data_IF_505683364019
#
_entry.id   IF_505683364019
#
_cell.length_a   1.000
_cell.length_b   1.000
_cell.length_c   1.000
_cell.angle_alpha   90.00
_cell.angle_beta   90.00
_cell.angle_gamma   90.00
#
_symmetry.space_group_name_H-M   'P 1'
#
loop_
_entity.id
_entity.type
_entity.pdbx_description
1 polymer ?
#
# COMPACT_ATOMS: atom_id res chain seq x y z
N UNK A 1 -10.82 34.75 -24.21
CA UNK A 1 -11.39 32.89 -24.43
C UNK A 1 -10.27 31.85 -24.00
N UNK A 2 -9.96 31.74 -25.06
CA UNK A 2 -8.72 30.20 -24.94
C UNK A 2 -7.41 30.48 -23.68
N UNK A 3 -7.52 31.25 -23.10
CA UNK A 3 -6.58 31.04 -21.88
C UNK A 3 -7.40 31.16 -20.57
N UNK A 4 -8.56 31.87 -20.43
CA UNK A 4 -9.70 31.20 -19.58
C UNK A 4 -9.68 29.66 -19.25
N UNK A 5 -9.97 29.23 -20.63
CA UNK A 5 -9.83 27.61 -20.81
C UNK A 5 -8.27 26.80 -20.63
N UNK A 6 -7.21 27.58 -20.85
CA UNK A 6 -6.27 26.98 -20.74
C UNK A 6 -5.90 27.02 -18.53
N UNK A 7 -6.44 27.91 -18.00
CA UNK A 7 -6.33 28.12 -16.94
C UNK A 7 -7.44 26.83 -16.45
N UNK A 8 -8.65 26.83 -16.54
CA UNK A 8 -9.66 26.16 -16.06
C UNK A 8 -8.51 24.35 -16.44
N UNK A 9 -8.33 24.07 -17.29
CA UNK A 9 -7.85 22.70 -17.82
C UNK A 9 -6.59 22.50 -17.00
N UNK A 10 -5.56 23.46 -16.51
CA UNK A 10 -4.42 23.57 -15.82
C UNK A 10 -5.27 23.26 -14.05
N UNK A 11 -6.33 24.18 -13.52
CA UNK A 11 -6.70 24.15 -12.67
C UNK A 11 -7.70 22.28 -12.10
N UNK A 12 -7.93 22.05 -13.27
CA UNK A 12 -8.63 20.56 -13.24
C UNK A 12 -7.75 19.60 -12.89
N UNK A 13 -6.23 19.33 -13.49
CA UNK A 13 -5.12 18.53 -13.97
C UNK A 13 -4.58 18.98 -11.79
N UNK A 14 -4.03 20.14 -11.59
CA UNK A 14 -4.09 20.33 -9.78
C UNK A 14 -4.68 20.04 -9.21
N UNK A 15 -5.84 20.02 -9.35
CA UNK A 15 -7.40 19.78 -8.41
C UNK A 15 -6.98 18.20 -8.31
N UNK A 16 -6.47 17.45 -9.36
CA UNK A 16 -6.49 15.85 -8.96
C UNK A 16 -5.35 15.62 -8.36
N UNK A 17 -4.21 16.14 -8.22
CA UNK A 17 -3.05 15.80 -7.27
C UNK A 17 -3.21 16.26 -5.85
N UNK A 18 -3.50 17.15 -5.50
CA UNK A 18 -4.09 17.94 -4.01
C UNK A 18 -4.33 17.10 -3.25
N UNK A 19 -5.37 15.74 -3.68
CA UNK A 19 -6.32 14.78 -2.48
C UNK A 19 -5.33 14.04 -1.93
N UNK A 20 -3.85 14.44 -1.80
CA UNK A 20 -3.08 13.42 -0.76
C UNK A 20 -2.88 14.32 0.25
N UNK A 21 -2.53 15.60 0.09
CA UNK A 21 -2.25 16.35 1.52
C UNK A 21 -3.56 16.67 1.80
N UNK A 22 -4.95 17.35 1.50
CA UNK A 22 -6.11 17.35 2.27
C UNK A 22 -5.98 15.89 2.93
N UNK A 23 -5.43 14.69 2.57
CA UNK A 23 -6.01 13.10 3.17
C UNK A 23 -5.39 13.39 4.67
N UNK A 24 -4.41 13.88 4.22
CA UNK A 24 -2.69 13.55 5.60
C UNK A 24 -3.16 14.52 6.70
N UNK A 25 -3.48 15.65 6.46
CA UNK A 25 -4.39 17.04 7.27
C UNK A 25 -5.76 16.04 8.12
N UNK A 26 -6.54 15.39 7.00
CA UNK A 26 -8.06 15.53 7.53
C UNK A 26 -8.01 13.59 8.31
N UNK A 27 -7.23 12.48 8.35
CA UNK A 27 -6.87 11.25 8.22
C UNK A 27 -5.70 10.71 8.78
N UNK A 28 -4.69 11.50 8.53
CA UNK A 28 -3.08 11.44 9.26
C UNK A 28 -3.25 11.00 10.64
N UNK A 29 -2.61 9.58 11.18
CA UNK A 29 -2.80 9.32 12.15
C UNK A 29 -1.21 9.45 12.78
N UNK A 30 -0.96 10.09 13.54
CA UNK A 30 0.93 10.42 14.23
C UNK A 30 0.84 9.28 14.86
N UNK A 31 1.92 8.34 14.28
CA UNK A 31 2.46 7.55 15.11
C UNK A 31 3.97 8.38 16.61
N UNK A 32 3.33 7.89 17.18
CA UNK A 32 4.52 8.10 18.77
C UNK A 32 5.50 7.00 18.94
N UNK A 33 6.24 7.36 20.26
CA UNK A 33 7.29 6.62 20.25
C UNK A 33 7.31 5.02 20.07
N UNK A 34 8.80 4.95 19.63
CA UNK A 34 8.75 3.29 19.36
C UNK A 34 8.38 2.76 18.01
N UNK A 35 7.45 3.72 17.26
CA UNK A 35 6.75 3.44 15.72
C UNK A 35 6.31 2.25 15.52
N UNK A 36 5.74 1.70 16.35
CA UNK A 36 5.13 -0.20 16.55
C UNK A 36 3.80 -0.24 15.99
N UNK A 37 3.46 -0.64 15.21
CA UNK A 37 2.36 -0.98 14.78
C UNK A 37 1.80 -2.34 14.71
N UNK A 38 1.03 -2.54 15.81
CA UNK A 38 0.58 -4.19 15.98
C UNK A 38 -0.91 -4.64 15.16
N UNK A 39 -1.14 -5.45 14.45
CA UNK A 39 -1.67 -6.14 13.49
C UNK A 39 -2.33 -7.36 13.93
N UNK A 40 -3.84 -7.51 14.04
CA UNK A 40 -4.77 -8.94 14.27
C UNK A 40 -5.56 -8.68 13.38
N UNK A 41 -5.83 -9.95 12.94
CA UNK A 41 -7.25 -10.39 11.75
C UNK A 41 -7.69 -11.41 12.17
N UNK A 42 -9.30 -10.89 12.43
CA UNK A 42 -10.16 -12.03 13.36
C UNK A 42 -10.80 -12.88 12.18
N UNK A 43 -10.17 -13.03 11.05
CA UNK A 43 -11.08 -14.11 9.97
C UNK A 43 -11.85 -13.03 9.02
N UNK A 44 -12.24 -11.68 9.20
CA UNK A 44 -13.02 -10.84 8.56
C UNK A 44 -12.03 -9.84 8.08
N UNK A 45 -11.51 -9.17 8.89
CA UNK A 45 -10.76 -7.41 9.02
C UNK A 45 -9.81 -7.58 9.65
N UNK A 46 -8.65 -6.36 9.19
CA UNK A 46 -7.67 -6.52 9.68
C UNK A 46 -7.79 -5.12 11.20
N UNK A 47 -7.06 -5.26 11.69
CA UNK A 47 -7.42 -4.88 13.13
C UNK A 47 -6.03 -3.79 13.28
N UNK A 48 -5.30 -2.76 13.95
CA UNK A 48 -4.53 -2.04 13.99
C UNK A 48 -4.74 -1.59 15.74
N UNK A 49 -3.29 -1.83 16.35
CA UNK A 49 -2.72 -0.78 17.69
C UNK A 49 -1.62 0.07 17.68
N UNK A 50 -1.31 0.45 18.26
CA UNK A 50 -0.52 1.16 18.38
C UNK A 50 0.42 1.65 20.06
N UNK A 51 1.64 1.32 20.58
CA UNK A 51 1.87 0.77 21.79
C UNK A 51 1.47 0.01 22.61
N UNK A 52 0.98 -0.98 23.27
CA UNK A 52 0.11 -1.91 23.56
C UNK A 52 0.88 -1.61 24.95
N UNK A 53 1.57 -0.79 25.65
CA UNK A 53 1.82 -1.05 26.90
C UNK A 53 0.75 -0.25 28.13
N UNK A 54 -0.33 -0.32 27.40
CA UNK A 54 -1.04 0.39 28.23
C UNK A 54 -2.92 -0.22 28.65
N UNK A 55 -2.41 -0.89 29.04
CA UNK A 55 -3.51 -1.95 29.74
C UNK A 55 -4.88 -2.24 29.27
N UNK A 56 -5.14 -1.68 28.06
CA UNK A 56 -6.49 -2.24 26.92
C UNK A 56 -6.07 -2.64 25.91
N UNK A 57 -6.61 -3.40 25.36
CA UNK A 57 -6.43 -3.73 23.55
C UNK A 57 -7.39 -3.08 22.90
N UNK A 58 -7.42 -1.84 22.85
CA UNK A 58 -8.54 -1.23 21.81
C UNK A 58 -8.12 -0.80 20.59
N UNK A 59 -7.55 -2.40 19.62
CA UNK A 59 -7.64 -2.57 18.62
C UNK A 59 -8.70 -1.77 17.51
N UNK A 60 -8.54 -1.22 16.66
CA UNK A 60 -9.11 -0.35 15.88
C UNK A 60 -8.85 -1.04 14.25
N UNK A 61 -10.06 -0.63 13.72
CA UNK A 61 -10.21 -1.54 11.91
C UNK A 61 -10.00 -0.96 11.28
N UNK A 62 -8.46 -1.63 10.11
CA UNK A 62 -8.52 -0.95 9.37
C UNK A 62 -8.61 -0.22 8.16
N UNK A 63 -9.16 0.98 8.27
CA UNK A 63 -9.73 1.59 7.21
C UNK A 63 -8.88 1.09 5.90
N UNK A 64 -9.63 1.31 4.39
CA UNK A 64 -8.54 1.55 3.20
C UNK A 64 -7.97 2.40 3.19
N UNK A 65 -6.17 2.11 2.99
CA UNK A 65 -5.25 3.57 2.79
C UNK A 65 -5.10 4.19 4.18
N UNK A 66 -5.22 3.31 5.02
CA UNK A 66 -5.02 4.27 6.78
C UNK A 66 -3.28 5.34 6.61
N UNK A 67 -3.40 6.57 6.84
CA UNK A 67 -2.41 7.27 6.73
C UNK A 67 -1.74 6.70 7.92
N UNK A 68 -0.25 6.49 7.60
CA UNK A 68 0.20 6.99 9.01
C UNK A 68 2.10 8.11 9.13
N UNK A 69 2.07 8.40 10.08
CA UNK A 69 2.68 10.00 10.10
C UNK A 69 3.71 9.70 11.51
N UNK A 70 4.75 8.38 11.37
CA UNK A 70 5.96 8.43 11.86
C UNK A 70 6.89 9.68 12.58
N UNK A 71 7.29 9.91 13.81
CA UNK A 71 8.09 10.87 14.03
C UNK A 71 9.25 10.87 13.70
N UNK A 72 9.85 9.14 13.69
CA UNK A 72 11.11 8.67 13.13
C UNK A 72 11.28 8.50 11.53
N UNK A 73 11.95 7.80 10.87
CA UNK A 73 12.19 7.21 9.52
C UNK A 73 11.89 6.03 8.92
N UNK A 74 10.92 5.44 10.12
CA UNK A 74 10.57 4.14 9.61
C UNK A 74 9.27 3.57 10.78
N UNK A 75 8.70 2.48 10.25
CA UNK A 75 7.48 2.00 11.05
C UNK A 75 7.93 0.47 11.26
N UNK A 76 7.80 0.03 12.29
CA UNK A 76 7.57 -1.55 12.30
C UNK A 76 6.31 -2.05 12.36
N UNK A 77 6.10 -2.74 11.85
CA UNK A 77 5.26 -4.02 11.68
C UNK A 77 4.89 -5.28 12.21
N UNK A 78 3.90 -5.20 13.28
CA UNK A 78 3.87 -6.34 13.93
C UNK A 78 2.98 -6.99 13.62
N UNK A 79 2.36 -8.60 13.62
CA UNK A 79 0.96 -9.16 13.77
C UNK A 79 1.11 -10.01 15.29
N UNK A 80 -0.12 -10.74 15.16
CA UNK A 80 -0.50 -11.49 16.25
C UNK A 80 -0.22 -12.70 15.21
N UNK A 81 0.24 -13.89 15.29
CA UNK A 81 0.38 -15.07 14.65
C UNK A 81 -0.83 -15.34 13.94
N UNK A 82 -0.83 -16.01 12.73
CA UNK A 82 -2.07 -16.79 12.23
C UNK A 82 -1.32 -18.05 11.98
N UNK A 83 -2.49 -19.00 12.17
CA UNK A 83 -2.68 -20.31 12.01
C UNK A 83 -1.69 -20.74 10.48
N UNK A 84 -1.17 -20.97 10.22
CA UNK A 84 -0.72 -21.46 8.55
C UNK A 84 -1.37 -22.38 7.86
N UNK A 85 -2.45 -22.98 8.70
CA UNK A 85 -3.52 -24.21 8.23
C UNK A 85 -4.17 -23.53 7.20
N UNK A 86 -4.65 -22.41 7.87
CA UNK A 86 -6.15 -21.37 7.50
C UNK A 86 -5.33 -20.19 6.26
N UNK A 87 -4.51 -20.04 7.33
CA UNK A 87 -3.92 -18.05 6.86
C UNK A 87 -2.52 -18.11 6.75
N UNK A 88 -2.52 -17.11 5.60
CA UNK A 88 -0.70 -16.65 5.29
C UNK A 88 -0.59 -14.83 5.00
N UNK A 89 -0.30 -14.80 5.88
CA UNK A 89 0.24 -12.86 5.30
C UNK A 89 1.21 -12.82 4.15
N UNK A 90 1.29 -12.21 3.31
CA UNK A 90 2.04 -11.65 2.15
C UNK A 90 2.49 -10.16 2.02
N UNK A 91 3.71 -9.43 2.60
CA UNK A 91 3.67 -7.73 2.07
C UNK A 91 4.07 -7.12 0.94
N UNK A 92 3.54 -6.07 1.03
CA UNK A 92 4.52 -5.50 -0.65
C UNK A 92 4.23 -3.87 0.28
N UNK A 93 6.22 -3.52 -0.53
CA UNK A 93 6.36 -1.98 -0.01
C UNK A 93 6.91 -1.52 -1.13
N UNK A 94 5.88 -0.80 -2.00
CA UNK A 94 6.06 0.29 -2.72
C UNK A 94 6.61 1.77 -2.52
N UNK A 95 7.61 2.14 -2.38
CA UNK A 95 7.91 3.80 -2.27
C UNK A 95 7.72 4.33 -3.60
N UNK A 96 7.05 5.54 -3.28
CA UNK A 96 6.51 6.48 -4.66
C UNK A 96 7.45 7.87 -4.18
N UNK A 97 7.30 8.69 -4.75
CA UNK A 97 7.57 10.06 -4.74
C UNK A 97 6.52 10.65 -4.27
N UNK A 98 6.14 11.59 -3.28
CA UNK A 98 5.01 12.13 -3.23
C UNK A 98 4.54 13.65 -4.74
N UNK A 99 2.82 12.83 -4.64
CA UNK A 99 2.33 13.87 -5.65
C UNK A 99 2.44 15.13 -5.46
N UNK A 100 2.95 15.41 -4.25
CA UNK A 100 2.34 17.31 -3.95
C UNK A 100 3.45 17.64 -4.34
N UNK A 101 4.56 17.04 -4.18
CA UNK A 101 5.70 17.26 -4.21
C UNK A 101 6.37 17.32 -6.42
N UNK A 102 5.64 16.25 -6.91
CA UNK A 102 5.57 16.19 -8.58
C UNK A 102 4.58 17.09 -8.97
N UNK A 103 3.60 17.29 -8.16
CA UNK A 103 2.61 18.51 -8.69
C UNK A 103 2.96 19.86 -8.21
N UNK A 104 3.17 20.29 -7.27
CA UNK A 104 4.67 21.50 -7.24
C UNK A 104 5.55 21.47 -8.36
N UNK A 105 5.86 20.61 -8.57
CA UNK A 105 7.23 20.25 -9.70
C UNK A 105 6.38 20.44 -10.97
N UNK A 106 5.15 20.11 -11.22
CA UNK A 106 4.52 19.61 -12.21
C UNK A 106 3.78 21.41 -12.89
N UNK A 107 3.24 21.77 -11.27
CA UNK A 107 2.82 23.06 -11.76
C UNK A 107 3.66 24.27 -12.52
N UNK A 108 5.34 23.83 -12.00
CA UNK A 108 6.50 24.71 -12.52
C UNK A 108 6.94 23.59 -13.65
N UNK A 109 6.94 22.53 -14.13
CA UNK A 109 7.66 21.70 -15.09
C UNK A 109 6.32 21.51 -16.19
N UNK A 110 4.97 21.93 -16.15
CA UNK A 110 4.07 21.90 -17.17
C UNK A 110 4.01 23.35 -18.11
N UNK A 111 4.62 24.12 -17.81
CA UNK A 111 4.96 24.99 -17.89
C UNK A 111 6.20 25.11 -19.18
N UNK A 112 7.10 23.85 -18.63
CA UNK A 112 8.13 23.82 -19.60
C UNK A 112 8.08 22.34 -20.48
N UNK A 113 7.01 21.41 -20.65
CA UNK A 113 6.80 20.28 -21.24
C UNK A 113 6.15 20.22 -22.03
N UNK A 114 5.15 21.52 -22.45
CA UNK A 114 4.34 22.21 -23.63
C UNK A 114 5.43 22.32 -24.71
N UNK A 115 7.20 22.57 -24.16
CA UNK A 115 7.72 22.94 -25.26
C UNK A 115 8.43 21.64 -26.39
N UNK A 116 8.26 19.79 -25.38
CA UNK A 116 9.24 18.96 -25.40
C UNK A 116 8.55 17.51 -26.19
N UNK A 117 6.97 17.63 -26.53
CA UNK A 117 6.26 16.48 -26.50
C UNK A 117 5.89 16.57 -28.01
N UNK A 118 6.73 16.45 -28.85
CA UNK A 118 6.61 16.68 -30.75
C UNK A 118 6.94 14.99 -31.45
N UNK A 119 7.74 14.40 -30.75
CA UNK A 119 8.80 13.43 -31.74
C UNK A 119 8.49 11.35 -31.07
N UNK A 120 8.09 10.98 -31.81
CA UNK A 120 7.95 9.59 -32.05
C UNK A 120 7.66 8.93 -31.45
N UNK A 121 7.51 7.53 -31.70
CA UNK A 121 7.72 6.24 -31.22
C UNK A 121 7.77 4.55 -32.23
N UNK A 122 8.16 3.53 -31.78
CA UNK A 122 8.55 2.68 -33.07
C UNK A 122 8.24 1.34 -32.58
N UNK A 123 8.24 0.06 -33.06
CA UNK A 123 7.34 -0.98 -33.55
C UNK A 123 7.45 -2.02 -32.96
N UNK A 124 7.72 -3.55 -33.71
CA UNK A 124 6.96 -4.84 -32.69
C UNK A 124 7.42 -5.95 -32.44
N UNK A 125 6.82 -6.91 -31.85
CA UNK A 125 7.68 -8.56 -32.45
C UNK A 125 6.47 -9.44 -32.23
N UNK A 126 6.71 -10.38 -32.47
CA UNK A 126 6.68 -12.02 -32.00
C UNK A 126 5.62 -13.33 -32.75
N UNK A 127 6.06 -14.34 -32.94
CA UNK A 127 5.65 -15.50 -33.11
C UNK A 127 6.07 -17.35 -32.59
N UNK A 128 5.52 -17.47 -31.87
CA UNK A 128 5.88 -19.07 -31.89
C UNK A 128 5.28 -20.17 -31.65
N UNK A 129 5.64 -21.88 -31.40
CA UNK A 129 4.12 -22.46 -31.47
C UNK A 129 5.09 -24.23 -30.95
N UNK A 130 4.38 -24.94 -31.27
CA UNK A 130 4.72 -26.68 -30.87
C UNK A 130 4.25 -27.86 -29.62
N UNK A 131 4.30 -28.74 -29.07
CA UNK A 131 4.00 -29.62 -29.38
C UNK A 131 3.66 -31.05 -28.80
N UNK A 132 3.28 -32.39 -29.09
CA UNK A 132 3.36 -33.69 -28.79
C UNK A 132 2.87 -34.02 -27.52
N UNK A 133 2.92 -35.72 -27.41
CA UNK A 133 3.09 -36.59 -26.25
C UNK A 133 2.29 -38.42 -26.71
N UNK A 134 1.83 -39.62 -26.48
CA UNK A 134 1.46 -40.10 -24.83
C UNK A 134 1.58 -41.40 -25.11
N UNK A 135 2.13 -42.65 -24.05
CA UNK A 135 2.16 -44.02 -24.04
C UNK A 135 1.22 -45.10 -23.17
N UNK A 136 1.52 -46.02 -22.41
CA UNK A 136 1.34 -46.76 -21.23
C UNK A 136 -0.07 -47.04 -21.23
N UNK A 137 -0.45 -48.54 -20.18
CA UNK A 137 -0.17 -49.22 -18.71
C UNK A 137 -1.07 -50.46 -18.81
N UNK A 138 -1.02 -51.49 -17.87
CA UNK A 138 0.11 -52.22 -16.36
C UNK A 138 -0.44 -53.09 -15.98
N UNK A 139 -1.27 -53.36 -15.14
CA UNK A 139 -1.60 -54.73 -13.89
C UNK A 139 -2.96 -54.92 -13.95
N UNK A 140 -3.40 -55.59 -13.01
CA UNK A 140 -3.07 -56.71 -11.75
C UNK A 140 -3.60 -58.29 -11.90
N UNK A 141 -3.99 -59.02 -10.78
CA UNK A 141 -4.06 -59.14 -9.07
C UNK A 141 -4.14 -61.08 -9.26
N UNK A 142 -3.89 -61.54 -7.95
CA UNK A 142 -4.09 -62.65 -7.35
C UNK A 142 -4.28 -62.89 -6.00
N UNK A 143 -5.05 -63.58 -5.54
CA UNK A 143 -5.66 -63.85 -3.79
C UNK A 143 -5.28 -64.72 -2.92
N UNK A 144 -4.20 -63.88 -1.88
CA UNK A 144 -4.61 -64.55 -0.22
C UNK A 144 -3.88 -63.46 0.76
N UNK A 145 -3.10 -64.03 1.37
CA UNK A 145 -2.70 -63.26 3.16
C UNK A 145 -2.58 -61.60 3.87
N UNK A 146 -2.52 -61.39 2.89
CA UNK A 146 -2.76 -59.84 3.04
C UNK A 146 -3.89 -59.53 3.38
N UNK A 147 -4.84 -60.13 3.38
CA UNK A 147 -6.39 -60.05 4.28
C UNK A 147 -6.57 -59.75 5.89
N UNK A 148 -5.49 -60.43 6.87
CA UNK A 148 -5.15 -59.89 7.69
C UNK A 148 -4.09 -58.49 8.21
N UNK A 149 -3.48 -58.60 7.28
CA UNK A 149 -2.62 -57.03 7.50
C UNK A 149 -3.49 -55.94 6.94
N UNK A 150 -4.11 -56.34 5.78
CA UNK A 150 -5.09 -54.83 5.37
C UNK A 150 -6.39 -54.81 6.54
N UNK A 151 -6.64 -55.99 7.22
CA UNK A 151 -7.52 -55.60 8.55
C UNK A 151 -7.12 -54.26 9.38
N UNK A 152 -5.42 -54.76 9.29
CA UNK A 152 -4.60 -53.06 10.22
C UNK A 152 -4.81 -52.24 9.52
N UNK A 153 -4.96 -51.93 8.20
CA UNK A 153 -5.07 -50.75 7.63
C UNK A 153 -6.51 -49.95 6.89
N UNK A 154 -7.24 -51.02 7.59
CA UNK A 154 -8.91 -51.37 7.41
C UNK A 154 -9.31 -50.26 8.57
N UNK A 155 -8.77 -50.27 9.70
CA UNK A 155 -8.87 -49.93 10.73
C UNK A 155 -8.47 -48.48 10.45
N UNK A 156 -8.49 -47.64 8.83
CA UNK A 156 -7.40 -46.43 8.63
C UNK A 156 -7.36 -46.04 9.18
N UNK A 157 -6.35 -45.20 9.53
CA UNK A 157 -5.35 -44.26 10.52
C UNK A 157 -6.04 -42.73 10.09
N UNK A 158 -6.34 -42.72 8.69
CA UNK A 158 -6.95 -41.70 7.86
C UNK A 158 -8.08 -40.42 8.76
N UNK A 159 -8.98 -41.39 9.55
CA UNK A 159 -9.79 -40.42 10.58
C UNK A 159 -9.30 -40.10 11.81
N UNK A 160 -8.77 -40.61 11.95
CA UNK A 160 -7.16 -40.05 13.13
C UNK A 160 -6.77 -39.18 12.88
N UNK A 161 -6.14 -39.22 11.50
CA UNK A 161 -5.18 -38.29 10.88
C UNK A 161 -6.13 -36.77 10.69
N UNK A 162 -6.92 -37.30 10.12
CA UNK A 162 -8.42 -36.09 9.64
C UNK A 162 -8.75 -35.03 10.93
N UNK A 163 -9.43 -35.80 11.71
CA UNK A 163 -9.53 -35.62 13.33
C UNK A 163 -8.10 -34.86 14.03
N UNK A 164 -6.71 -34.60 13.83
CA UNK A 164 -5.72 -34.02 14.22
C UNK A 164 -5.28 -32.78 13.54
N UNK A 165 -5.30 -33.61 11.86
CA UNK A 165 -5.61 -32.07 10.76
C UNK A 165 -6.74 -31.28 11.37
N UNK A 166 -7.98 -31.49 11.82
CA UNK A 166 -9.00 -30.62 12.06
C UNK A 166 -8.98 -29.82 13.48
N UNK A 167 -7.95 -30.40 14.60
CA UNK A 167 -7.46 -30.07 15.78
C UNK A 167 -6.75 -28.88 15.30
N UNK A 168 -5.74 -29.22 14.71
CA UNK A 168 -4.13 -28.08 14.19
C UNK A 168 -4.88 -27.11 13.29
N UNK A 169 -6.16 -27.55 12.69
CA UNK A 169 -6.65 -26.37 11.71
C UNK A 169 -7.95 -25.40 12.61
N UNK A 170 -8.27 -25.97 13.88
CA UNK A 170 -9.19 -25.02 14.77
C UNK A 170 -7.91 -24.02 15.78
N UNK A 171 -7.30 -24.75 15.87
CA UNK A 171 -6.18 -22.87 16.42
C UNK A 171 -6.59 -21.76 16.24
N UNK A 172 -6.40 -20.84 16.60
CA UNK A 172 -6.46 -19.78 16.60
C UNK A 172 -5.54 -18.79 16.53
N UNK A 173 -4.02 -19.05 17.09
CA UNK A 173 -3.34 -18.31 17.95
C UNK A 173 -3.35 -17.03 18.40
N UNK A 174 -4.69 -16.83 18.94
CA UNK A 174 -4.97 -15.81 19.98
C UNK A 174 -4.07 -15.93 20.97
N UNK A 175 -4.20 -17.09 21.63
CA UNK A 175 -3.11 -17.59 22.96
C UNK A 175 -1.98 -17.95 22.57
N UNK A 176 -1.18 -17.91 23.17
CA UNK A 176 0.05 -18.71 23.55
C UNK A 176 -0.11 -20.03 24.11
N UNK A 177 -0.83 -20.34 25.12
CA UNK A 177 -0.84 -21.36 26.31
C UNK A 177 -1.91 -22.29 25.75
N UNK A 178 -3.20 -21.92 24.76
CA UNK A 178 -3.86 -23.03 24.18
C UNK A 178 -2.89 -23.14 22.82
N UNK A 179 -2.53 -22.63 22.56
CA UNK A 179 -1.85 -22.88 21.06
C UNK A 179 -0.41 -23.87 21.36
N UNK A 180 0.46 -23.66 22.53
CA UNK A 180 1.11 -24.66 22.43
C UNK A 180 0.59 -26.26 23.19
N UNK A 181 -0.66 -26.29 23.84
CA UNK A 181 -1.60 -27.06 24.32
C UNK A 181 -1.68 -27.90 23.28
N UNK A 182 -2.33 -27.32 22.29
CA UNK A 182 -3.02 -28.10 21.14
C UNK A 182 -1.82 -28.83 20.37
N UNK A 183 -0.58 -28.08 19.93
CA UNK A 183 0.09 -28.51 19.75
C UNK A 183 1.08 -29.69 20.18
N UNK A 184 1.46 -29.73 21.45
CA UNK A 184 1.74 -30.63 22.22
C UNK A 184 0.77 -31.84 22.48
N UNK A 185 -0.50 -31.78 22.35
CA UNK A 185 -1.58 -32.84 22.13
C UNK A 185 -1.31 -33.20 20.62
N UNK A 186 -1.19 -32.38 19.33
CA UNK A 186 -0.87 -32.77 18.33
C UNK A 186 0.40 -33.98 18.05
N UNK A 187 1.22 -33.41 18.99
CA UNK A 187 2.73 -34.11 18.53
C UNK A 187 2.48 -35.29 19.48
N UNK A 188 2.22 -35.30 20.32
CA UNK A 188 1.71 -37.16 21.31
C UNK A 188 0.75 -37.78 20.35
N UNK A 189 -0.03 -37.46 19.09
CA UNK A 189 -1.04 -38.03 18.69
C UNK A 189 -0.05 -38.73 17.35
N UNK A 190 0.53 -37.70 16.84
CA UNK A 190 1.58 -38.01 15.74
C UNK A 190 2.46 -38.83 16.12
N UNK A 191 3.19 -38.68 16.91
CA UNK A 191 3.90 -39.72 17.54
C UNK A 191 3.40 -41.45 17.94
N UNK A 192 2.53 -41.17 17.96
CA UNK A 192 1.25 -42.18 18.42
C UNK A 192 1.27 -42.97 17.22
N UNK A 193 0.61 -42.13 16.47
CA UNK A 193 0.52 -42.57 15.05
C UNK A 193 1.79 -42.75 14.07
N UNK A 194 2.96 -42.45 14.05
CA UNK A 194 4.19 -43.36 13.36
C UNK A 194 4.47 -44.49 13.83
N UNK A 195 4.39 -44.15 15.46
CA UNK A 195 4.87 -45.78 15.92
C UNK A 195 3.90 -46.90 16.08
N UNK A 196 2.90 -46.65 15.58
CA UNK A 196 1.60 -47.62 14.89
C UNK A 196 2.51 -48.31 13.73
N UNK A 197 2.32 -47.05 12.74
CA UNK A 197 2.66 -47.08 11.27
C UNK A 197 4.13 -47.78 11.43
N UNK A 198 5.13 -47.56 11.74
CA UNK A 198 6.36 -48.11 11.88
C UNK A 198 5.92 -49.61 12.36
N UNK A 199 5.36 -50.09 13.00
CA UNK A 199 5.15 -51.60 13.62
C UNK A 199 4.19 -52.39 12.64
N UNK A 200 3.74 -51.84 11.26
CA UNK A 200 2.90 -52.25 10.75
C UNK A 200 3.65 -52.04 9.25
N UNK A 201 4.87 -51.48 9.21
CA UNK A 201 6.14 -51.19 8.16
C UNK A 201 6.97 -52.98 8.59
N UNK A 202 7.49 -52.93 9.69
CA UNK A 202 8.84 -53.68 10.53
C UNK A 202 7.85 -55.17 9.68
N UNK A 203 6.35 -55.27 9.75
CA UNK A 203 5.35 -56.61 9.55
C UNK A 203 5.66 -57.41 8.36
N UNK A 204 5.06 -55.48 7.02
CA UNK A 204 5.64 -55.49 5.81
C UNK A 204 6.90 -56.52 5.61
N UNK A 205 7.68 -55.95 5.70
CA UNK A 205 9.06 -55.99 5.72
C UNK A 205 9.44 -57.70 5.85
N UNK A 206 8.98 -58.18 7.06
CA UNK A 206 8.87 -59.62 7.59
C UNK A 206 8.53 -60.56 7.15
N UNK A 207 7.01 -60.31 6.39
CA UNK A 207 6.04 -61.22 5.10
C UNK A 207 7.26 -61.09 3.67
N UNK A 208 7.53 -59.89 3.09
CA UNK A 208 8.56 -59.67 2.14
C UNK A 208 9.51 -60.98 2.48
N UNK A 209 10.42 -60.24 3.39
CA UNK A 209 11.60 -61.54 3.96
C UNK A 209 11.09 -62.77 3.85
N UNK A 210 10.00 -63.47 3.81
CA UNK A 210 9.61 -64.72 4.16
C UNK A 210 8.91 -64.58 2.58
N UNK A 211 8.57 -64.10 2.06
CA UNK A 211 8.40 -64.39 0.54
C UNK A 211 9.54 -64.79 -0.22
N UNK A 212 10.53 -63.68 -0.32
CA UNK A 212 11.89 -63.72 -0.68
C UNK A 212 12.71 -64.93 -0.20
N UNK A 213 12.45 -65.60 0.66
CA UNK A 213 12.76 -66.60 0.66
C UNK A 213 12.31 -68.51 0.12
N UNK A 214 10.96 -68.25 -0.31
CA UNK A 214 10.67 -69.52 -1.03
C UNK A 214 11.05 -69.86 -2.31
N UNK A 215 12.07 -70.51 -1.83
CA UNK A 215 12.88 -71.41 -3.32
C UNK A 215 11.63 -72.40 -3.57
N UNK A 216 11.97 -72.39 -4.84
CA UNK A 216 10.52 -73.00 -6.05
C UNK A 216 11.82 -74.39 -6.38
N UNK A 217 11.16 -75.52 -6.69
CA UNK A 217 11.87 -76.80 -7.53
C UNK A 217 11.31 -76.11 -8.85
N UNK A 218 12.11 -76.66 -10.08
CA UNK A 218 11.79 -76.35 -11.62
C UNK A 218 10.68 -76.42 -11.94
N UNK A 219 10.49 -77.59 -11.53
CA UNK A 219 9.14 -77.80 -12.12
C UNK A 219 7.36 -77.51 -11.24
N UNK A 220 7.00 -76.77 -10.43
CA UNK A 220 6.18 -76.17 -9.78
C UNK A 220 5.91 -75.12 -10.69
N UNK A 221 4.98 -75.10 -11.69
CA UNK A 221 4.07 -74.20 -12.48
C UNK A 221 2.94 -73.40 -11.17
N UNK A 222 2.69 -74.23 -10.16
CA UNK A 222 1.49 -73.73 -9.27
C UNK A 222 2.22 -72.98 -8.09
N UNK A 223 3.83 -72.76 -7.93
CA UNK A 223 4.81 -71.59 -7.57
C UNK A 223 4.32 -70.07 -7.97
N UNK A 224 4.43 -70.27 -9.46
CA UNK A 224 4.69 -69.15 -10.15
C UNK A 224 3.47 -68.19 -9.61
N UNK A 225 2.56 -68.91 -9.90
CA UNK A 225 1.31 -68.35 -9.86
C UNK A 225 1.00 -67.74 -8.47
N UNK A 226 1.26 -68.45 -7.32
CA UNK A 226 1.33 -68.23 -6.14
C UNK A 226 2.04 -67.31 -5.62
N UNK A 227 3.26 -66.97 -6.47
CA UNK A 227 4.24 -66.01 -6.36
C UNK A 227 3.81 -64.58 -6.17
N UNK A 228 3.40 -64.67 -8.12
CA UNK A 228 2.55 -63.99 -7.89
C UNK A 228 1.28 -62.93 -7.71
N UNK A 229 0.54 -63.56 -7.16
CA UNK A 229 -0.60 -63.46 -5.86
C UNK A 229 0.04 -62.80 -4.86
N UNK A 230 0.97 -63.08 -4.24
CA UNK A 230 1.17 -62.72 -2.82
C UNK A 230 2.83 -61.46 -3.00
N UNK A 231 2.97 -61.24 -4.63
CA UNK A 231 3.67 -60.04 -4.93
C UNK A 231 2.41 -58.71 -5.03
N UNK A 232 1.56 -59.88 -5.49
CA UNK A 232 0.27 -58.34 -6.27
C UNK A 232 -0.47 -58.11 -5.25
N UNK A 233 -0.40 -58.65 -4.26
CA UNK A 233 -1.25 -58.36 -3.29
C UNK A 233 -0.24 -58.02 -2.35
N UNK A 234 0.84 -57.56 -2.00
CA UNK A 234 1.85 -57.28 -1.32
C UNK A 234 2.59 -55.71 -2.20
N UNK A 235 1.65 -55.77 -3.79
CA UNK A 235 1.82 -54.10 -4.01
C UNK A 235 0.65 -53.60 -3.82
N UNK A 236 -0.62 -53.26 -3.74
CA UNK A 236 -1.98 -53.11 -2.84
C UNK A 236 -1.43 -52.78 -1.34
N UNK A 237 -0.83 -53.92 -0.48
CA UNK A 237 -0.74 -53.24 0.78
C UNK A 237 0.21 -52.62 0.80
N UNK A 238 1.51 -53.20 0.38
CA UNK A 238 2.43 -51.80 0.41
C UNK A 238 1.84 -50.32 -0.65
N UNK A 239 0.84 -50.32 -1.44
CA UNK A 239 0.29 -49.25 -1.84
C UNK A 239 -1.01 -48.56 -0.61
N UNK A 240 -1.76 -49.56 0.42
CA UNK A 240 -2.05 -49.06 1.58
C UNK A 240 -1.39 -47.96 2.75
N UNK A 241 -0.55 -49.17 2.74
CA UNK A 241 0.85 -48.59 3.98
C UNK A 241 1.41 -47.30 3.15
N UNK A 242 1.88 -47.00 1.96
CA UNK A 242 2.37 -46.12 0.99
C UNK A 242 1.33 -44.54 1.69
N UNK A 243 0.04 -44.99 1.03
CA UNK A 243 -1.14 -43.87 1.45
C UNK A 243 -1.11 -43.46 2.71
N UNK A 244 -1.41 -44.41 4.00
CA UNK A 244 -1.08 -44.06 5.07
C UNK A 244 0.06 -43.38 5.24
N UNK A 245 0.81 -43.75 5.13
CA UNK A 245 2.24 -42.63 5.25
C UNK A 245 2.66 -41.85 4.81
N UNK A 246 1.86 -41.38 3.32
CA UNK A 246 1.66 -39.72 2.76
C UNK A 246 1.09 -39.03 3.65
N UNK A 247 -0.41 -39.86 3.88
CA UNK A 247 -1.29 -38.41 4.71
C UNK A 247 -0.57 -38.38 5.85
N UNK A 248 0.29 -39.35 7.13
CA UNK A 248 1.08 -39.15 8.05
C UNK A 248 2.47 -38.23 7.61
N UNK A 249 3.12 -38.10 6.93
CA UNK A 249 3.86 -37.34 6.64
C UNK A 249 3.16 -36.33 6.32
N UNK A 250 2.14 -35.84 5.51
CA UNK A 250 1.06 -34.40 5.02
C UNK A 250 0.74 -33.88 6.58
N UNK A 251 0.89 -34.73 7.37
CA UNK A 251 -0.02 -34.38 8.63
C UNK A 251 1.52 -33.82 9.46
N UNK A 252 2.32 -34.19 9.48
CA UNK A 252 3.90 -34.08 9.98
C UNK A 252 4.26 -32.55 9.79
N UNK A 253 4.15 -32.55 8.29
CA UNK A 253 4.55 -31.45 7.03
C UNK A 253 3.89 -30.17 7.68
N UNK A 254 2.48 -30.20 8.21
CA UNK A 254 1.46 -29.26 8.40
C UNK A 254 1.62 -29.06 9.75
N UNK A 255 2.08 -30.18 10.38
CA UNK A 255 2.39 -29.63 12.06
C UNK A 255 3.91 -29.19 12.50
N UNK A 256 4.99 -29.30 11.73
CA UNK A 256 5.90 -28.74 11.29
C UNK A 256 6.31 -27.37 11.11
N UNK A 257 5.21 -26.75 10.00
CA UNK A 257 5.03 -25.55 10.10
C UNK A 257 4.18 -24.72 11.21
N UNK A 258 3.00 -25.56 11.29
CA UNK A 258 2.34 -24.77 12.58
C UNK A 258 3.26 -24.40 13.71
N UNK A 259 4.21 -25.39 14.50
CA UNK A 259 4.92 -25.65 14.84
C UNK A 259 5.92 -24.23 14.82
N UNK A 260 6.82 -24.46 14.08
CA UNK A 260 8.03 -23.22 13.31
C UNK A 260 7.09 -21.33 13.53
N UNK A 261 5.68 -21.35 13.13
CA UNK A 261 5.23 -20.41 13.27
C UNK A 261 4.53 -20.42 14.65
N UNK A 262 4.06 -21.30 15.78
CA UNK A 262 4.22 -20.65 16.75
C UNK A 262 5.51 -20.48 17.57
N UNK A 263 6.65 -21.04 17.54
CA UNK A 263 8.07 -20.60 17.91
C UNK A 263 8.52 -19.16 17.84
N UNK A 264 8.23 -18.74 16.65
CA UNK A 264 8.31 -17.69 15.58
C UNK A 264 7.85 -16.72 16.53
N UNK A 265 6.39 -16.36 17.08
CA UNK A 265 5.59 -15.88 17.80
C UNK A 265 6.48 -15.80 19.32
N UNK A 266 6.65 -17.07 19.97
CA UNK A 266 7.04 -16.98 21.37
C UNK A 266 8.56 -16.65 21.76
N UNK A 267 9.31 -16.06 20.61
CA UNK A 267 10.65 -15.84 20.90
C UNK A 267 10.49 -14.05 20.73
N UNK A 268 9.49 -13.67 20.38
CA UNK A 268 9.26 -12.36 20.80
C UNK A 268 8.08 -11.84 20.91
N UNK A 269 7.49 -12.31 22.09
CA UNK A 269 6.41 -11.99 22.81
C UNK A 269 4.96 -12.23 22.37
N UNK A 270 4.80 -13.49 21.83
CA UNK A 270 3.35 -13.60 21.31
C UNK A 270 3.23 -12.98 19.97
N UNK A 271 4.09 -12.05 19.13
CA UNK A 271 3.76 -11.56 17.71
C UNK A 271 5.06 -11.85 16.70
N UNK A 272 4.65 -11.72 15.52
CA UNK A 272 5.58 -11.48 14.54
C UNK A 272 5.52 -10.32 13.70
N UNK A 273 7.35 -9.90 13.63
CA UNK A 273 7.16 -8.74 12.60
C UNK A 273 7.21 -9.57 11.77
N UNK A 274 6.15 -8.39 10.99
CA UNK A 274 6.14 -8.53 9.52
C UNK A 274 7.36 -7.95 8.47
N UNK A 275 7.31 -6.44 9.01
CA UNK A 275 8.52 -5.71 7.99
C UNK A 275 8.91 -4.86 8.57
N UNK A 276 9.91 -3.75 8.49
CA UNK A 276 10.01 -2.24 9.00
C UNK A 276 9.52 -1.65 7.48
N UNK A 277 9.08 -0.74 7.69
CA UNK A 277 7.98 -0.13 6.29
C UNK A 277 9.13 1.52 6.61
N UNK A 278 10.07 1.91 5.84
CA UNK A 278 10.40 3.46 5.66
C UNK A 278 9.80 3.95 5.52
N UNK A 279 9.95 5.77 6.33
CA UNK A 279 9.21 7.13 5.99
C UNK A 279 10.30 7.91 5.03
N UNK A 280 10.52 7.99 3.92
CA UNK A 280 11.68 8.31 3.52
C UNK A 280 11.07 10.18 3.21
N UNK A 281 12.25 11.03 3.52
CA UNK A 281 11.88 12.15 3.59
C UNK A 281 11.21 12.11 2.05
N UNK A 282 10.59 13.61 1.74
CA UNK A 282 9.69 13.75 0.71
C UNK A 282 9.19 12.86 -0.21
N UNK A 283 8.98 11.89 0.13
CA UNK A 283 8.11 10.79 -0.02
C UNK A 283 7.21 9.94 0.19
N UNK A 284 6.45 8.77 0.17
CA UNK A 284 5.68 8.43 0.74
C UNK A 284 5.86 6.55 0.57
N UNK A 285 5.02 5.87 1.40
CA UNK A 285 5.67 3.59 1.43
C UNK A 285 4.83 3.57 1.40
N UNK A 286 3.79 3.03 0.53
CA UNK A 286 2.78 2.02 0.04
C UNK A 286 2.65 0.75 0.73
N UNK A 287 2.38 0.62 2.01
CA UNK A 287 2.63 -0.62 2.29
C UNK A 287 1.39 -1.63 2.70
N UNK A 288 1.14 -2.88 1.63
CA UNK A 288 0.02 -3.40 1.76
C UNK A 288 0.46 -4.79 2.11
N UNK A 289 -0.66 -4.96 2.89
CA UNK A 289 -0.63 -6.40 3.99
C UNK A 289 -2.09 -7.20 3.46
N UNK A 290 -1.65 -8.30 2.67
CA UNK A 290 -2.38 -9.39 2.39
C UNK A 290 -2.51 -10.46 3.50
N UNK A 291 -3.74 -10.83 3.20
CA UNK A 291 -3.65 -12.29 4.11
C UNK A 291 -4.61 -12.82 3.35
N UNK A 292 -3.74 -13.56 2.46
CA UNK A 292 -4.77 -15.16 1.90
C UNK A 292 -4.85 -16.37 2.63
N UNK A 293 -5.96 -16.84 2.23
CA UNK A 293 -6.03 -18.34 2.50
C UNK A 293 -4.86 -19.08 2.35
N UNK A 294 -4.46 -19.99 3.31
CA UNK A 294 -3.20 -20.78 2.90
C UNK A 294 -4.01 -22.37 2.25
N UNK A 295 -2.80 -23.21 1.78
CA UNK A 295 -3.36 -24.02 0.96
C UNK A 295 -3.22 -25.48 1.69
N UNK A 296 -3.93 -25.54 2.58
CA UNK A 296 -4.28 -27.40 2.76
C UNK A 296 -6.15 -27.43 3.51
N UNK A 297 -6.37 -28.50 2.89
CA UNK A 297 -7.67 -28.07 3.40
C UNK A 297 -7.98 -29.96 3.44
N UNK A 298 -8.90 -30.30 4.04
CA UNK A 298 -9.58 -32.15 3.30
C UNK A 298 -10.46 -32.28 2.40
N UNK A 299 -10.15 -33.07 1.88
CA UNK A 299 -11.18 -33.55 0.53
C UNK A 299 -12.24 -34.20 1.59
N UNK A 300 -13.48 -34.04 0.52
CA UNK A 300 -15.14 -34.97 0.76
C UNK A 300 -14.24 -36.51 1.18
N UNK A 301 -13.46 -36.93 0.73
CA UNK A 301 -12.81 -38.24 1.01
C UNK A 301 -11.62 -38.20 2.11
N UNK A 302 -11.82 -37.20 3.39
CA UNK A 302 -11.12 -36.73 4.14
C UNK A 302 -9.38 -37.03 3.98
N UNK A 303 -9.16 -36.79 2.84
CA UNK A 303 -7.82 -36.48 2.81
C UNK A 303 -7.32 -35.27 2.86
N UNK A 304 -6.16 -35.10 3.50
CA UNK A 304 -5.30 -33.63 2.91
C UNK A 304 -4.61 -33.17 1.89
N UNK A 305 -5.67 -32.75 1.24
CA UNK A 305 -4.98 -31.83 0.36
C UNK A 305 -4.47 -30.55 0.04
N UNK A 306 -3.89 -29.91 -1.34
CA UNK A 306 -3.34 -28.83 -0.79
C UNK A 306 -4.00 -27.75 -1.85
N UNK A 307 -4.31 -27.07 -1.47
CA UNK A 307 -5.61 -25.82 -2.28
C UNK A 307 -4.86 -24.59 -2.59
N UNK A 308 -5.60 -24.16 -3.25
CA UNK A 308 -5.01 -22.68 -4.05
C UNK A 308 -4.43 -21.42 -3.32
N UNK A 309 -3.55 -21.16 -2.72
CA UNK A 309 -4.42 -19.90 -2.18
C UNK A 309 -4.98 -18.73 -2.88
N UNK A 310 -5.74 -18.03 -1.91
CA UNK A 310 -6.87 -17.24 -2.60
C UNK A 310 -6.52 -15.88 -1.31
N UNK A 311 -6.08 -14.74 -2.12
CA UNK A 311 -6.68 -13.38 -1.35
C UNK A 311 -7.96 -13.30 -0.24
N UNK A 312 -7.63 -13.04 0.96
CA UNK A 312 -8.69 -13.43 1.59
C UNK A 312 -9.03 -11.48 1.73
N UNK A 313 -8.24 -11.10 2.25
CA UNK A 313 -8.52 -9.76 2.22
C UNK A 313 -6.85 -9.02 1.53
N UNK A 314 -7.11 -7.45 1.11
CA UNK A 314 -5.72 -6.80 1.46
C UNK A 314 -5.82 -5.44 2.15
N UNK A 315 -5.36 -5.25 2.82
CA UNK A 315 -5.64 -3.70 3.66
C UNK A 315 -3.94 -2.82 3.34
N UNK A 316 -4.10 -1.48 2.45
CA UNK A 316 -2.92 -0.52 2.32
C UNK A 316 -2.48 0.16 3.72
N UNK A 317 -1.45 0.85 3.85
CA UNK A 317 -1.15 1.70 4.72
C UNK A 317 -0.16 2.85 4.12
N UNK A 318 -0.74 3.97 3.89
CA UNK A 318 0.39 5.29 3.54
C UNK A 318 1.24 5.86 4.75
N UNK A 319 2.54 5.69 4.40
CA UNK A 319 3.65 5.11 5.47
C UNK A 319 4.20 6.88 5.12
N UNK A 320 4.28 7.94 5.31
CA UNK A 320 4.65 9.19 5.59
C UNK A 320 5.44 9.94 6.11
N UNK A 321 6.49 10.51 6.73
CA UNK A 321 7.05 11.00 7.46
C UNK A 321 6.50 12.03 8.08
N UNK A 322 6.02 12.56 9.94
CA UNK A 322 5.51 13.18 10.35
C UNK A 322 6.00 14.51 10.47
N UNK A 323 6.01 15.71 9.84
CA UNK A 323 5.69 16.67 9.19
C UNK A 323 4.80 18.06 10.15
N UNK A 324 5.40 19.03 10.78
CA UNK A 324 4.48 19.76 11.76
C UNK A 324 3.91 20.45 10.27
N UNK A 325 4.56 20.69 9.67
CA UNK A 325 3.80 21.96 8.82
C UNK A 325 3.70 20.92 7.29
N UNK A 326 2.73 21.21 6.83
CA UNK A 326 1.72 20.21 5.63
C UNK A 326 1.94 21.37 4.49
N UNK A 327 2.61 20.90 3.56
CA UNK A 327 1.96 21.75 1.94
C UNK A 327 0.95 21.80 1.04
N UNK A 328 0.14 22.07 1.40
CA UNK A 328 -1.08 21.58 0.52
C UNK A 328 -0.79 23.00 -0.85
N UNK A 329 -1.07 22.24 -1.87
CA UNK A 329 -1.62 23.44 -3.05
C UNK A 329 -2.77 23.68 -3.43
N UNK A 330 -2.83 25.03 -3.38
CA UNK A 330 -4.60 25.85 -3.77
C UNK A 330 -4.62 26.66 -4.54
N UNK A 331 -5.92 26.25 -4.88
CA UNK A 331 -6.44 27.64 -5.76
C UNK A 331 -7.55 28.27 -4.99
N UNK A 332 -8.01 29.57 -5.28
CA UNK A 332 -8.70 30.33 -4.11
C UNK A 332 -8.49 32.11 -5.08
N UNK A 333 -9.08 32.84 -4.72
CA UNK A 333 -9.77 34.16 -4.62
C UNK A 333 -9.46 34.83 -3.65
N UNK A 334 -7.98 35.83 -4.21
CA UNK A 334 -7.64 37.13 -3.57
C UNK A 334 -8.47 38.63 -3.64
N UNK A 335 -9.03 39.10 -3.07
CA UNK A 335 -9.34 40.40 -2.49
C UNK A 335 -8.37 41.69 -2.41
N UNK A 336 -7.99 42.66 -3.15
CA UNK A 336 -6.98 43.46 -2.39
C UNK A 336 -7.22 44.46 -3.58
N UNK A 337 -6.55 45.92 -3.45
CA UNK A 337 -6.66 47.36 -3.63
C UNK A 337 -5.27 48.05 -4.10
N UNK A 338 -4.97 46.69 -5.27
CA UNK A 338 -3.56 47.32 -5.89
C UNK A 338 -3.46 48.27 -7.38
N UNK A 339 -3.76 49.58 -6.51
CA UNK A 339 -3.37 50.40 -8.07
C UNK A 339 -2.25 50.91 -8.03
N UNK A 340 -1.62 51.87 -9.43
CA UNK A 340 -0.53 52.28 -9.56
C UNK A 340 -0.35 53.86 -10.70
N UNK A 341 0.69 54.60 -10.56
CA UNK A 341 0.28 55.75 -11.28
C UNK A 341 0.69 55.25 -12.73
N UNK A 342 -0.04 55.68 -13.71
CA UNK A 342 0.35 55.27 -14.91
C UNK A 342 0.76 56.51 -15.44
N UNK A 343 1.84 56.45 -16.58
CA UNK A 343 2.33 57.79 -17.19
C UNK A 343 2.04 57.59 -18.97
N UNK A 344 1.90 58.78 -19.25
CA UNK A 344 1.53 59.61 -20.33
C UNK A 344 2.10 60.50 -20.93
N UNK A 345 1.84 61.05 -22.23
CA UNK A 345 2.03 62.70 -22.33
C UNK A 345 1.05 63.85 -22.08
N UNK A 346 1.44 65.06 -22.17
CA UNK A 346 0.52 65.95 -22.10
C UNK A 346 1.30 67.41 -23.11
N UNK A 347 0.82 67.73 -23.06
CA UNK A 347 0.96 69.24 -24.49
C UNK A 347 1.17 70.53 -23.66
N UNK A 348 1.83 71.39 -23.75
CA UNK A 348 2.02 72.81 -22.96
C UNK A 348 1.52 73.72 -23.70
N UNK A 349 1.09 75.00 -23.00
CA UNK A 349 0.74 76.11 -24.31
C UNK A 349 1.96 76.56 -25.26
N UNK A 350 3.57 75.80 -25.71
CA UNK A 350 3.72 75.73 -26.50
C UNK A 350 4.15 75.05 -27.43
N UNK A 351 3.10 73.82 -27.46
CA UNK A 351 3.08 72.88 -28.25
C UNK A 351 4.28 72.05 -27.77
N UNK A 352 4.97 71.60 -26.75
CA UNK A 352 5.88 71.08 -26.65
C UNK A 352 5.15 69.81 -25.49
N UNK A 353 5.61 68.64 -25.87
CA UNK A 353 5.04 67.35 -25.43
C UNK A 353 6.00 67.22 -23.67
N UNK A 354 5.17 66.84 -23.02
CA UNK A 354 6.00 66.56 -21.35
C UNK A 354 5.26 65.16 -21.05
N UNK A 355 6.07 64.67 -19.83
CA UNK A 355 5.81 63.48 -19.33
C UNK A 355 4.58 63.63 -18.44
N UNK A 356 3.48 63.16 -18.37
CA UNK A 356 2.39 63.21 -17.26
C UNK A 356 1.49 62.26 -17.10
N UNK A 357 1.07 62.45 -15.41
CA UNK A 357 0.31 61.31 -14.72
C UNK A 357 -1.05 60.93 -15.83
N UNK A 358 -1.06 59.96 -16.03
CA UNK A 358 -2.34 59.23 -17.13
C UNK A 358 -3.14 58.40 -16.61
N UNK A 359 -4.01 58.62 -14.95
CA UNK A 359 -4.55 57.93 -14.08
C UNK A 359 -3.61 57.12 -13.48
N UNK A 360 -4.42 55.77 -13.21
CA UNK A 360 -3.88 54.81 -12.25
C UNK A 360 -4.02 53.40 -12.88
N UNK A 361 -3.22 52.69 -13.10
CA UNK A 361 -3.57 51.13 -13.65
C UNK A 361 -3.71 50.66 -12.25
N UNK A 362 -5.19 50.05 -12.63
CA UNK A 362 -6.07 49.18 -11.44
C UNK A 362 -5.77 48.04 -11.52
N UNK A 363 -4.95 47.19 -10.56
CA UNK A 363 -5.02 45.30 -10.85
C UNK A 363 -6.64 45.33 -10.32
N UNK A 364 -6.75 44.12 -10.63
CA UNK A 364 -8.33 43.33 -10.62
C UNK A 364 -8.55 43.04 -9.33
N UNK A 365 -9.32 43.88 -8.69
CA UNK A 365 -9.93 43.90 -7.50
C UNK A 365 -10.15 42.47 -6.59
N UNK A 366 -10.42 41.57 -7.58
CA UNK A 366 -10.63 40.08 -6.90
C UNK A 366 -9.67 39.58 -8.11
N UNK A 367 -9.19 38.74 -7.50
CA UNK A 367 -7.51 38.49 -7.67
C UNK A 367 -7.99 36.11 -8.30
N UNK A 368 -7.84 35.58 -9.22
CA UNK A 368 -7.45 34.09 -9.17
C UNK A 368 -6.01 33.95 -8.68
N UNK A 369 -5.99 32.97 -8.18
CA UNK A 369 -4.73 32.88 -7.34
C UNK A 369 -4.28 31.19 -7.19
N UNK A 370 -3.01 30.80 -7.39
CA UNK A 370 -2.47 29.68 -7.05
C UNK A 370 -1.44 30.00 -5.92
N UNK A 371 -1.99 29.04 -4.32
CA UNK A 371 -1.65 29.55 -3.09
C UNK A 371 -0.38 28.10 -2.85
N UNK A 372 0.42 28.16 -2.00
CA UNK A 372 1.00 26.97 -1.08
C UNK A 372 0.69 27.61 0.19
N UNK A 373 -0.15 27.14 0.99
CA UNK A 373 -0.60 26.77 2.33
C UNK A 373 0.68 25.41 2.96
N UNK A 374 0.51 26.42 3.92
CA UNK A 374 1.98 25.45 5.30
C UNK A 374 0.75 25.08 6.52
N UNK A 375 0.08 24.09 6.10
CA UNK A 375 -0.87 23.74 7.33
C UNK A 375 -0.04 23.41 8.81
N UNK A 376 -0.55 23.92 9.65
CA UNK A 376 0.38 23.13 11.02
C UNK A 376 -0.70 22.33 11.27
N UNK A 377 -0.37 21.23 11.54
CA UNK A 377 -0.43 19.98 11.32
C UNK A 377 -1.21 19.71 13.14
N UNK A 378 -2.69 19.52 13.79
CA UNK A 378 -2.66 19.32 14.98
C UNK A 378 -3.94 18.10 15.03
N UNK A 379 -3.78 16.99 15.61
CA UNK A 379 -4.18 15.48 15.38
C UNK A 379 -5.81 16.20 15.96
N UNK A 380 -6.62 15.47 15.42
CA UNK A 380 -8.23 15.93 15.14
C UNK A 380 -8.92 16.80 15.21
N UNK A 381 -8.19 18.05 14.77
CA UNK A 381 -8.85 18.91 14.90
C UNK A 381 -9.95 19.74 13.74
N UNK A 382 -10.71 20.78 13.77
CA UNK A 382 -11.54 20.89 13.17
C UNK A 382 -11.24 22.15 12.37
N UNK A 383 -10.02 22.96 13.08
CA UNK A 383 -9.17 24.06 12.27
C UNK A 383 -7.77 23.52 12.25
N UNK A 384 -7.55 23.95 11.09
CA UNK A 384 -5.72 24.28 11.45
C UNK A 384 -4.97 25.40 11.22
N UNK A 385 -4.46 26.35 11.45
CA UNK A 385 -3.81 27.14 11.26
C UNK A 385 -2.55 27.03 9.83
N UNK A 386 -2.39 28.23 8.99
CA UNK A 386 -1.62 27.99 7.66
C UNK A 386 -0.83 29.71 7.82
N UNK A 387 0.66 29.15 7.29
CA UNK A 387 0.98 30.60 6.45
C UNK A 387 1.27 30.39 4.85
N UNK A 388 0.96 31.17 3.93
CA UNK A 388 0.70 31.14 2.60
C UNK A 388 2.27 32.31 2.17
N UNK A 389 2.02 31.21 0.77
CA UNK A 389 2.48 32.16 -0.09
C UNK A 389 1.85 32.06 -1.27
N UNK A 390 1.61 32.34 -2.58
CA UNK A 390 1.24 32.83 -3.76
C UNK A 390 1.51 33.56 -4.80
N UNK A 391 0.47 32.95 -5.88
CA UNK A 391 0.56 34.40 -7.15
C UNK A 391 -0.21 34.37 -7.85
N UNK A 392 -1.01 35.45 -8.23
CA UNK A 392 -2.31 36.01 -8.87
C UNK A 392 -1.94 35.90 -10.49
N UNK A 393 -2.95 35.31 -11.02
CA UNK A 393 -2.93 35.18 -12.98
C UNK A 393 -3.49 36.19 -13.23
N UNK A 394 -3.17 37.79 -13.13
CA UNK A 394 -3.88 38.79 -13.82
C UNK A 394 -3.07 38.84 -15.30
N UNK A 395 -3.57 39.08 -16.37
CA UNK A 395 -3.25 39.50 -17.61
C UNK A 395 -2.06 40.24 -18.16
N UNK A 396 -1.63 41.20 -16.71
CA UNK A 396 -1.02 42.37 -17.73
C UNK A 396 -0.10 42.44 -15.92
N UNK A 397 -0.09 42.18 -14.23
CA UNK A 397 0.82 42.51 -13.74
C UNK A 397 1.02 41.02 -12.77
N UNK A 398 1.85 40.48 -12.37
CA UNK A 398 1.94 39.34 -11.50
C UNK A 398 1.76 39.34 -10.45
N UNK A 399 0.93 39.20 -9.31
CA UNK A 399 0.84 39.79 -8.16
C UNK A 399 1.15 38.37 -7.20
N UNK A 400 2.43 38.90 -6.20
CA UNK A 400 2.77 38.04 -5.02
C UNK A 400 2.06 38.11 -4.05
N UNK A 401 1.76 37.13 -3.08
CA UNK A 401 0.81 36.93 -1.96
C UNK A 401 1.60 36.62 -0.61
N UNK A 402 1.71 37.16 0.02
CA UNK A 402 2.44 36.00 1.42
C UNK A 402 1.07 36.31 2.48
N UNK A 403 1.19 35.80 3.82
CA UNK A 403 -0.13 35.86 4.67
C UNK A 403 0.12 34.88 5.38
N UNK A 404 -1.22 34.90 6.25
CA UNK A 404 -1.35 33.66 7.17
C UNK A 404 -3.22 33.37 7.04
N UNK A 405 -3.67 32.36 7.74
CA UNK A 405 -5.15 31.86 7.39
C UNK A 405 -5.57 30.80 8.10
N UNK A 406 -6.50 30.32 7.93
CA UNK A 406 -7.20 29.36 8.49
C UNK A 406 -7.67 28.16 7.57
N UNK A 407 -7.43 27.15 7.57
CA UNK A 407 -8.11 25.59 7.30
C UNK A 407 -9.40 25.34 8.18
N UNK A 408 -10.34 25.25 7.75
CA UNK A 408 -11.42 24.62 8.05
C UNK A 408 -11.95 22.83 7.81
N UNK A 409 -11.96 21.83 8.48
CA UNK A 409 -11.98 20.75 8.36
C UNK A 409 -13.24 19.96 9.09
N UNK A 410 -14.46 20.75 8.86
CA UNK A 410 -15.81 20.55 9.89
C UNK A 410 -16.65 20.39 8.75
N UNK A 411 -17.62 19.85 8.78
CA UNK A 411 -18.95 19.81 8.02
C UNK A 411 -19.81 21.17 8.64
N UNK A 412 -21.19 22.34 7.23
CA UNK A 412 -21.06 21.91 6.38
C UNK A 412 -19.08 22.62 5.51
N UNK A 413 -18.57 23.24 6.15
CA UNK A 413 -17.13 23.81 5.01
C UNK A 413 -15.95 23.41 5.38
N UNK A 414 -16.03 22.12 5.12
CA UNK A 414 -15.37 21.39 4.85
C UNK A 414 -14.17 21.59 3.12
N UNK A 415 -12.88 21.64 3.77
CA UNK A 415 -11.97 22.34 2.65
C UNK A 415 -12.42 24.01 2.52
N UNK A 416 -12.64 24.20 3.35
CA UNK A 416 -12.91 25.75 2.88
C UNK A 416 -11.93 26.58 3.78
N UNK A 417 -10.72 27.23 3.50
CA UNK A 417 -9.51 28.04 4.11
C UNK A 417 -9.90 29.87 3.33
N UNK A 418 -9.68 30.58 4.56
CA UNK A 418 -9.63 31.99 4.65
C UNK A 418 -8.37 32.58 5.32
N UNK A 419 -7.76 33.62 4.30
CA UNK A 419 -6.29 34.12 4.82
C UNK A 419 -6.60 35.45 4.75
N UNK A 420 -5.78 36.13 5.58
CA UNK A 420 -4.93 37.77 5.34
C UNK A 420 -3.93 38.29 5.02
N UNK A 421 -3.47 38.95 4.79
CA UNK A 421 -1.53 39.54 4.60
C UNK A 421 -1.59 40.33 3.68
N UNK A 422 -0.28 40.02 2.96
CA UNK A 422 -0.24 41.29 2.15
C UNK A 422 0.24 40.72 0.93
N UNK A 423 0.03 41.72 -0.18
CA UNK A 423 0.19 41.58 -1.71
C UNK A 423 0.93 42.88 -2.18
N UNK A 424 2.28 42.25 -3.00
CA UNK A 424 2.66 43.18 -4.07
C UNK A 424 2.62 42.78 -5.05
N UNK A 425 3.10 43.52 -6.31
CA UNK A 425 3.57 43.33 -7.75
C UNK A 425 4.55 43.82 -8.32
N UNK A 426 5.07 43.49 -9.86
CA UNK A 426 5.93 44.05 -10.17
C UNK A 426 4.58 45.49 -10.76
N UNK A 427 5.61 46.78 -10.95
CA UNK A 427 4.52 48.16 -11.25
C UNK A 427 5.70 48.62 -12.59
N UNK A 428 5.13 49.29 -13.77
CA UNK A 428 5.56 50.40 -14.56
C UNK A 428 5.81 51.22 -13.72
N UNK A 429 7.40 51.57 -13.81
CA UNK A 429 8.00 53.15 -13.43
C UNK A 429 8.83 53.50 -14.48
N UNK A 430 8.72 54.87 -14.60
CA UNK A 430 9.76 55.61 -15.20
C UNK A 430 10.94 54.76 -14.93
N UNK A 431 12.23 55.63 -15.53
CA UNK A 431 13.75 54.89 -14.98
C UNK A 431 14.40 56.09 -14.67
N UNK A 432 14.37 56.89 -15.94
CA UNK A 432 15.22 58.30 -16.22
C UNK A 432 13.95 59.47 -16.10
N UNK A 433 13.36 59.28 -16.88
CA UNK A 433 12.25 60.46 -17.08
C UNK A 433 11.41 60.69 -15.74
N UNK A 434 10.57 61.80 -15.42
CA UNK A 434 10.61 62.35 -14.36
C UNK A 434 8.77 63.26 -15.26
N UNK A 435 8.29 63.15 -14.42
CA UNK A 435 6.57 63.92 -14.60
C UNK A 435 7.26 65.30 -14.65
N UNK A 436 6.72 66.21 -15.58
CA UNK A 436 7.03 67.43 -16.41
C UNK A 436 8.47 67.05 -17.34
N UNK A 437 9.16 66.57 -17.64
CA UNK A 437 10.25 66.39 -18.79
C UNK A 437 9.78 66.47 -19.94
N UNK A 438 10.23 66.97 -21.02
CA UNK A 438 9.97 67.10 -22.25
C UNK A 438 10.67 65.76 -23.06
N UNK A 439 9.20 65.25 -23.72
CA UNK A 439 9.72 64.14 -24.83
C UNK A 439 8.95 64.16 -25.85
N UNK A 440 9.45 63.38 -27.37
CA UNK A 440 9.60 63.76 -27.92
C UNK A 440 7.84 63.10 -28.44
N UNK A 441 7.37 61.94 -27.65
CA UNK A 441 6.16 61.19 -27.47
C UNK A 441 6.33 60.33 -26.51
N UNK A 442 4.94 59.28 -26.59
CA UNK A 442 4.50 58.20 -25.73
C UNK A 442 5.82 57.48 -26.07
N UNK A 443 5.99 56.72 -27.41
CA UNK A 443 7.72 56.01 -27.40
C UNK A 443 8.73 56.07 -26.62
N UNK A 444 8.81 57.47 -26.09
CA UNK A 444 10.20 57.90 -25.06
C UNK A 444 9.63 57.32 -23.85
N UNK A 445 8.33 57.42 -23.44
CA UNK A 445 7.80 57.24 -22.24
C UNK A 445 7.67 55.12 -22.16
N UNK A 446 7.43 54.83 -22.74
CA UNK A 446 7.13 53.54 -23.22
C UNK A 446 8.63 52.76 -23.44
N UNK A 447 9.60 53.45 -23.86
CA UNK A 447 11.15 53.20 -23.48
C UNK A 447 12.12 53.24 -22.14
N UNK A 448 11.41 53.83 -21.83
CA UNK A 448 12.02 54.41 -20.33
C UNK A 448 11.33 53.58 -19.09
N UNK A 449 9.99 53.32 -19.28
CA UNK A 449 9.33 52.68 -18.53
C UNK A 449 9.87 50.93 -18.18
N UNK A 450 10.18 50.63 -17.21
CA UNK A 450 10.62 49.37 -16.50
C UNK A 450 9.87 48.95 -15.29
N UNK A 451 9.60 47.36 -15.54
CA UNK A 451 8.63 46.50 -14.76
C UNK A 451 9.61 46.53 -13.37
N UNK A 452 9.79 47.07 -12.08
CA UNK A 452 10.72 47.29 -10.60
C UNK A 452 9.59 46.34 -9.74
N UNK A 453 9.97 45.86 -8.65
CA UNK A 453 9.30 45.22 -7.54
C UNK A 453 8.52 46.49 -7.25
N UNK A 454 7.14 46.02 -6.49
CA UNK A 454 6.83 47.10 -6.06
C UNK A 454 6.78 47.04 -4.19
N UNK A 455 8.11 47.90 -3.26
CA UNK A 455 7.93 48.03 -2.04
C UNK A 455 6.78 48.19 -1.36
N UNK A 456 5.41 48.60 -1.97
CA UNK A 456 4.52 48.85 -1.46
C UNK A 456 3.56 47.87 -1.46
N UNK A 457 3.21 47.36 -0.13
CA UNK A 457 2.53 46.34 0.32
C UNK A 457 0.62 46.28 0.51
N UNK A 458 -0.49 45.89 0.02
CA UNK A 458 -1.39 46.27 0.36
C UNK A 458 -1.96 45.44 0.43
N UNK A 459 -2.89 45.22 1.76
CA UNK A 459 -3.60 44.29 2.83
C UNK A 459 -4.12 43.48 1.56
N UNK A 460 -4.69 41.88 1.75
CA UNK A 460 -5.55 40.93 1.16
C UNK A 460 -6.58 40.17 2.05
N UNK A 461 -7.42 39.96 1.53
CA UNK A 461 -8.92 38.80 2.12
C UNK A 461 -8.52 37.75 0.87
N UNK A 462 -8.01 36.38 1.58
CA UNK A 462 -8.48 35.43 0.83
C UNK A 462 -9.44 34.15 0.76
N UNK A 463 -9.69 33.87 0.07
CA UNK A 463 -10.53 32.53 -0.30
C UNK A 463 -9.91 31.31 -0.81
N UNK A 464 -10.04 30.51 -0.20
CA UNK A 464 -9.61 29.08 -1.28
C UNK A 464 -10.72 27.99 -1.12
N UNK A 465 -10.87 27.13 -1.62
CA UNK A 465 -11.71 26.38 -1.63
C UNK A 465 -11.20 24.62 -2.34
N UNK A 466 -11.67 23.84 -2.04
CA UNK A 466 -11.97 22.35 -2.19
C UNK A 466 -10.50 21.91 -2.81
N UNK A 467 -9.44 22.05 -1.94
CA UNK A 467 -8.02 21.56 -1.72
C UNK A 467 -8.18 19.83 -1.40
#
# INVERSE_FOLDING_TARGET
>A
MKQIMFALVVLVTVSSFAQNTSEVIENGIKVKSKNEIFLQFDGRSIFYQQNPAVDALHFKQVADSLILLPVESSINFYSIPLNPINYSYSTDITVKDNPDIQSISAALTGVISFAKALSAGVIPAGVMAAAAKKPACEFPELIKPYDNLVLRLKDSQKDTIASIFGALKKLDFLSEADTKNGLTNADNAITALRKSLDKVKDKIENVVKVLNSITCSADCCLAMTTQQSYSLKMKDLLGKYDQENTRLINLEKIYKATKAAQEAASSHGWIIKLDEVSAPRDKFSIYAVTVSTSGYELSDDNEIVSSAKKTKLTRVFRVTRFQRFVREVSAGFAYTNLSFPKFGVTTDSLGKQHVAGAGEDIVNKVNFTAMINYNYFIPNSPLHPFWQIGVGANASLPTLFTGVGVRVNSAPAKRLAISIGFASTWIKTLDKLKIGDVVSGQADIDTDVKYKFSNVFQPYLGIQINF
#
